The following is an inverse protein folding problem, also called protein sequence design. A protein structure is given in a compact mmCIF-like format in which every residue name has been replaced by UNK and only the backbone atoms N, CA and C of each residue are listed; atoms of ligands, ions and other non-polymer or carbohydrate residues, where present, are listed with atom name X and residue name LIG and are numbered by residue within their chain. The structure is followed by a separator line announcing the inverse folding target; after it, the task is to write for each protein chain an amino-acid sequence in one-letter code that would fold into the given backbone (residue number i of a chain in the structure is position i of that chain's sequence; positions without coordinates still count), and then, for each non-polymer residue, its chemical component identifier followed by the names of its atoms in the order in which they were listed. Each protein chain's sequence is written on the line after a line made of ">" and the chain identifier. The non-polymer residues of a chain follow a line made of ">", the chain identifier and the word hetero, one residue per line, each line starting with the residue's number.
data_IF_367091298577
#
_entry.id   IF_367091298577
#
_cell.length_a   1.000
_cell.length_b   1.000
_cell.length_c   1.000
_cell.angle_alpha   90.00
_cell.angle_beta   90.00
_cell.angle_gamma   90.00
#
_symmetry.space_group_name_H-M   'P 1'
#
loop_
_entity.id
_entity.type
_entity.pdbx_description
1 polymer ?
#
# COMPACT_ATOMS: atom_id res chain seq x y z
N UNK A 1 27.52 1.83 21.56
CA UNK A 1 27.68 1.21 20.21
C UNK A 1 26.83 0.88 19.77
N UNK A 2 26.47 1.92 18.26
CA UNK A 2 24.78 1.80 17.89
C UNK A 2 25.24 0.06 16.82
N UNK A 3 24.31 -0.53 17.18
CA UNK A 3 24.08 -1.71 16.83
C UNK A 3 23.72 -1.78 14.97
N UNK A 4 24.78 -2.31 13.79
CA UNK A 4 25.05 -1.72 13.01
C UNK A 4 23.96 -3.35 12.10
N UNK A 5 22.87 -2.24 11.38
CA UNK A 5 22.03 -3.18 10.36
C UNK A 5 23.08 -4.03 9.39
N UNK A 6 22.15 -5.56 9.77
CA UNK A 6 23.30 -6.45 8.68
C UNK A 6 22.35 -7.18 7.66
N UNK A 7 22.67 -7.39 6.11
CA UNK A 7 21.88 -8.65 5.44
C UNK A 7 20.91 -6.99 4.98
N UNK A 8 19.93 -7.61 3.55
CA UNK A 8 19.49 -6.86 2.91
C UNK A 8 17.98 -5.93 3.39
N UNK A 9 18.45 -4.46 2.90
CA UNK A 9 17.72 -3.35 3.16
C UNK A 9 17.22 -2.92 2.06
N UNK A 10 15.84 -2.05 2.53
CA UNK A 10 14.99 -0.91 1.66
C UNK A 10 15.24 0.24 2.43
N UNK A 11 16.11 1.06 1.77
CA UNK A 11 15.51 2.54 2.23
C UNK A 11 14.55 3.34 1.47
N UNK A 12 13.63 4.40 2.19
CA UNK A 12 12.54 4.55 1.63
C UNK A 12 12.30 6.21 2.03
N UNK A 13 12.21 6.90 1.16
CA UNK A 13 11.76 8.42 0.88
C UNK A 13 10.81 8.97 0.39
N UNK A 14 9.73 9.62 1.07
CA UNK A 14 8.99 10.19 0.01
C UNK A 14 8.45 11.66 0.76
N UNK A 15 8.61 12.67 -0.12
CA UNK A 15 8.49 14.22 -0.40
C UNK A 15 7.31 14.39 -1.39
N UNK A 16 6.11 14.77 -0.83
CA UNK A 16 4.61 14.69 -0.95
C UNK A 16 4.59 15.89 -1.72
N UNK A 17 4.98 17.23 -1.33
CA UNK A 17 4.97 18.08 -1.51
C UNK A 17 5.57 18.32 -3.23
N UNK A 18 6.53 18.14 -3.72
CA UNK A 18 7.69 17.61 -4.91
C UNK A 18 7.22 16.57 -5.54
N UNK A 19 6.26 15.55 -5.51
CA UNK A 19 5.97 14.27 -5.84
C UNK A 19 7.45 13.05 -6.17
N UNK A 20 8.02 13.27 -4.98
CA UNK A 20 9.26 13.10 -5.19
C UNK A 20 9.32 11.61 -3.96
N UNK A 21 9.53 10.51 -4.70
CA UNK A 21 9.64 9.03 -4.10
C UNK A 21 11.06 8.28 -4.31
N UNK A 22 11.43 8.11 -3.01
CA UNK A 22 12.91 7.08 -3.46
C UNK A 22 13.23 5.68 -2.33
N UNK A 23 13.29 4.86 -3.51
CA UNK A 23 13.45 3.56 -3.21
C UNK A 23 14.80 2.90 -3.36
N UNK A 24 15.84 2.48 -2.17
CA UNK A 24 16.83 2.17 -2.51
C UNK A 24 16.38 0.52 -2.17
N UNK A 25 17.25 -0.57 -2.51
CA UNK A 25 16.98 -1.83 -2.16
C UNK A 25 18.62 -2.40 -2.25
N UNK A 26 19.04 -3.21 -1.10
CA UNK A 26 20.44 -4.21 -1.36
C UNK A 26 20.95 -3.75 0.15
N UNK A 27 21.90 -4.42 -0.01
CA UNK A 27 23.31 -4.50 1.20
C UNK A 27 22.71 -3.78 1.94
N UNK A 28 22.77 -3.59 3.06
CA UNK A 28 22.94 -2.51 4.36
C UNK A 28 24.14 -1.67 4.26
N UNK A 29 25.07 -1.85 3.64
CA UNK A 29 26.80 -1.02 3.59
C UNK A 29 25.85 -0.30 2.43
N UNK A 30 25.40 -1.01 1.27
CA UNK A 30 25.51 -0.37 0.37
C UNK A 30 24.19 0.90 -0.13
N UNK A 31 23.21 0.60 0.68
CA UNK A 31 22.34 1.34 0.98
C UNK A 31 22.46 2.38 1.67
N UNK A 32 23.44 2.42 2.68
CA UNK A 32 24.05 3.69 3.42
C UNK A 32 24.82 4.41 2.98
N UNK A 33 25.71 3.91 1.96
CA UNK A 33 26.62 4.77 0.92
C UNK A 33 25.87 5.50 -0.09
N UNK A 34 25.06 4.77 -0.56
CA UNK A 34 24.14 5.70 -1.66
C UNK A 34 23.27 6.52 -1.31
N UNK A 35 22.80 6.11 0.19
CA UNK A 35 21.79 7.29 0.66
C UNK A 35 22.70 8.56 1.50
N UNK A 36 23.79 8.63 1.49
CA UNK A 36 25.22 9.52 1.99
C UNK A 36 25.47 9.79 0.86
N UNK A 37 25.60 9.54 -0.59
CA UNK A 37 25.74 9.97 -1.49
C UNK A 37 24.88 11.34 -2.02
N UNK A 38 23.67 10.68 -1.89
CA UNK A 38 22.08 11.44 -2.15
C UNK A 38 21.75 12.66 -0.82
N UNK A 39 22.31 12.75 0.47
CA UNK A 39 22.62 13.58 1.18
C UNK A 39 21.02 13.22 2.10
N UNK A 40 20.53 11.94 2.19
CA UNK A 40 19.38 11.63 2.68
C UNK A 40 19.82 10.94 3.91
N UNK A 41 20.76 11.33 4.34
CA UNK A 41 21.58 10.80 5.91
C UNK A 41 20.64 11.27 7.14
N UNK A 42 19.70 12.40 7.19
CA UNK A 42 19.04 12.65 8.10
C UNK A 42 17.61 12.52 7.85
N UNK A 43 17.08 11.82 6.80
CA UNK A 43 15.56 11.70 6.02
C UNK A 43 15.44 10.37 5.64
N UNK A 44 14.11 9.97 5.84
CA UNK A 44 13.52 8.54 5.61
C UNK A 44 13.51 7.45 6.67
N UNK A 45 13.57 6.73 5.86
CA UNK A 45 13.34 5.07 6.92
C UNK A 45 14.30 4.00 6.13
N UNK A 46 14.88 2.80 7.04
CA UNK A 46 15.47 1.59 6.58
C UNK A 46 14.99 0.96 7.47
N UNK A 47 14.24 -0.26 6.11
CA UNK A 47 13.84 -1.12 6.42
C UNK A 47 14.43 -2.48 6.75
N UNK A 48 14.94 -3.26 7.30
CA UNK A 48 15.36 -4.72 6.78
C UNK A 48 14.53 -5.36 5.74
N UNK A 49 15.01 -6.51 4.93
CA UNK A 49 14.30 -7.09 3.98
C UNK A 49 14.11 -8.48 4.55
N UNK A 50 13.37 -8.58 5.35
CA UNK A 50 13.33 -10.75 5.38
C UNK A 50 12.85 -11.08 4.49
N UNK A 51 14.22 -11.43 4.02
CA UNK A 51 13.85 -12.98 3.02
C UNK A 51 12.92 -13.84 2.99
N UNK A 52 11.59 -13.67 3.07
CA UNK A 52 10.27 -14.28 3.50
C UNK A 52 9.98 -13.78 4.63
N UNK A 53 9.06 -12.48 4.36
CA UNK A 53 7.81 -12.31 5.50
C UNK A 53 7.14 -11.42 4.33
N UNK A 54 5.46 -12.00 4.01
CA UNK A 54 4.71 -11.33 4.27
C UNK A 54 3.93 -10.98 5.29
N UNK A 55 3.77 -9.53 5.27
CA UNK A 55 2.65 -8.23 5.64
C UNK A 55 2.70 -8.93 7.42
N UNK A 56 3.41 -7.32 7.60
CA UNK A 56 3.16 -6.47 9.09
C UNK A 56 2.37 -6.93 10.21
N UNK A 57 3.33 -7.03 11.16
CA UNK A 57 3.03 -6.36 12.11
C UNK A 57 3.74 -6.40 13.25
N UNK A 58 3.89 -5.54 14.06
CA UNK A 58 4.84 -6.01 15.65
C UNK A 58 5.48 -6.61 15.83
N UNK A 59 6.57 -7.09 15.64
CA UNK A 59 7.55 -7.60 16.82
C UNK A 59 8.72 -7.30 17.03
N UNK A 60 8.91 -6.59 18.19
CA UNK A 60 10.18 -6.44 19.16
C UNK A 60 11.52 -8.03 18.25
N UNK A 61 12.18 -7.08 17.64
CA UNK A 61 13.72 -7.80 17.18
C UNK A 61 14.63 -7.64 18.10
N UNK A 62 14.87 -8.44 18.75
CA UNK A 62 16.69 -8.88 19.44
C UNK A 62 17.01 -9.74 18.91
N UNK A 63 17.75 -9.30 17.88
CA UNK A 63 18.83 -10.14 16.57
C UNK A 63 19.58 -10.64 17.15
N UNK A 64 19.50 -11.42 17.88
CA UNK A 64 20.77 -12.35 18.80
C UNK A 64 21.68 -13.00 17.36
N UNK A 65 22.65 -12.13 16.56
CA UNK A 65 23.47 -12.73 15.43
C UNK A 65 24.55 -13.85 15.75
N UNK A 66 24.28 -14.79 16.24
CA UNK A 66 24.97 -15.97 16.21
C UNK A 66 24.09 -17.25 15.92
N UNK A 67 23.51 -17.61 14.60
CA UNK A 67 23.58 -18.95 14.29
C UNK A 67 23.78 -18.93 12.50
N UNK A 68 24.94 -19.67 12.31
CA UNK A 68 24.73 -20.02 11.20
C UNK A 68 24.43 -21.30 10.78
N UNK A 69 23.25 -21.76 11.05
CA UNK A 69 22.20 -22.59 10.92
C UNK A 69 21.77 -22.80 10.25
N UNK A 70 21.56 -22.52 8.43
CA UNK A 70 20.52 -23.12 7.70
C UNK A 70 19.55 -23.85 8.09
N UNK A 71 18.93 -24.77 9.17
CA UNK A 71 18.21 -25.33 9.75
C UNK A 71 17.05 -24.91 10.38
N UNK A 72 16.61 -23.91 10.43
CA UNK A 72 15.13 -23.93 11.22
C UNK A 72 14.35 -24.65 11.14
N UNK A 73 13.43 -25.12 11.70
CA UNK A 73 12.55 -26.34 11.24
C UNK A 73 11.28 -25.11 10.82
N UNK A 74 10.97 -25.62 9.69
CA UNK A 74 9.54 -24.87 9.46
C UNK A 74 8.72 -24.76 9.90
N UNK A 75 8.69 -25.98 11.41
CA UNK A 75 7.61 -25.93 12.18
C UNK A 75 7.45 -24.67 13.35
N UNK A 76 8.37 -23.97 13.46
CA UNK A 76 8.51 -22.15 13.82
C UNK A 76 7.99 -21.39 13.41
N UNK A 77 7.81 -21.20 12.44
CA UNK A 77 7.56 -20.37 11.17
C UNK A 77 5.55 -20.87 11.21
N UNK A 78 5.23 -21.53 11.17
CA UNK A 78 3.52 -22.04 11.11
C UNK A 78 2.78 -22.08 12.32
N UNK A 79 3.61 -21.48 13.53
CA UNK A 79 2.94 -21.42 14.51
C UNK A 79 1.53 -20.15 14.79
N UNK A 80 0.70 -20.82 14.41
CA UNK A 80 -0.80 -19.84 14.63
C UNK A 80 -0.35 -18.74 16.31
N UNK A 81 -0.27 -17.51 16.17
CA UNK A 81 -0.59 -16.97 17.70
C UNK A 81 -1.30 -18.13 18.42
N UNK A 82 -0.67 -18.08 19.91
CA UNK A 82 -0.96 -19.05 20.74
C UNK A 82 -2.62 -18.51 21.37
N UNK A 83 -2.75 -17.33 21.38
CA UNK A 83 -4.00 -17.08 21.12
C UNK A 83 -4.46 -15.82 20.24
N UNK A 84 -5.67 -15.98 19.90
CA UNK A 84 -6.65 -15.10 18.70
C UNK A 84 -7.31 -14.41 19.47
N UNK A 85 -7.65 -14.53 21.01
CA UNK A 85 -8.92 -14.42 20.87
C UNK A 85 -9.51 -15.53 20.93
N UNK A 86 -11.03 -15.33 21.33
CA UNK A 86 -12.64 -15.91 20.66
C UNK A 86 -12.94 -15.90 19.69
N UNK A 87 -12.99 -17.08 19.00
CA UNK A 87 -13.36 -17.12 17.46
C UNK A 87 -14.58 -16.01 17.02
N UNK A 88 -14.08 -15.01 16.12
CA UNK A 88 -14.91 -14.43 15.98
C UNK A 88 -16.72 -14.53 15.76
N UNK A 89 -17.43 -13.86 16.44
CA UNK A 89 -19.07 -14.75 16.38
C UNK A 89 -19.97 -14.10 14.88
N UNK A 90 -20.26 -15.46 14.11
CA UNK A 90 -20.50 -14.90 12.26
C UNK A 90 -22.10 -14.17 12.89
N UNK A 91 -22.71 -14.50 13.86
CA UNK A 91 -23.96 -13.49 14.13
C UNK A 91 -24.04 -12.19 14.06
N UNK A 92 -22.73 -11.78 14.97
CA UNK A 92 -22.36 -10.24 14.62
C UNK A 92 -22.49 -10.17 13.47
N UNK A 93 -22.17 -10.32 12.35
CA UNK A 93 -21.93 -9.57 10.55
C UNK A 93 -23.39 -9.64 10.57
N UNK A 94 -23.60 -7.91 10.27
CA UNK A 94 -25.31 -6.98 9.77
C UNK A 94 -25.63 -7.73 8.55
N UNK A 95 -26.47 -8.24 8.26
CA UNK A 95 -26.73 -9.08 6.73
C UNK A 95 -27.45 -7.90 6.15
N UNK A 96 -26.04 -7.08 5.04
CA UNK A 96 -26.69 -5.82 4.82
C UNK A 96 -27.42 -6.59 3.08
N UNK A 97 -28.67 -6.73 2.88
CA UNK A 97 -29.10 -7.07 1.42
C UNK A 97 -29.99 -5.41 1.21
N UNK A 98 -28.74 -5.56 -0.36
CA UNK A 98 -29.53 -4.32 -0.65
C UNK A 98 -29.94 -5.00 -1.93
N UNK A 99 -31.39 -4.82 -2.13
CA UNK A 99 -32.30 -4.89 -3.46
C UNK A 99 -31.16 -4.68 -4.59
N UNK A 100 -31.15 -5.41 -5.69
CA UNK A 100 -30.87 -4.90 -6.95
C UNK A 100 -31.81 -3.63 -7.30
N UNK A 101 -31.23 -3.10 -7.84
CA UNK A 101 -32.30 -1.62 -8.47
C UNK A 101 -32.84 -1.10 -7.55
N UNK A 102 -32.43 -0.64 -6.26
CA UNK A 102 -33.59 -0.20 -5.44
C UNK A 102 -32.76 1.30 -5.05
N UNK A 103 -31.50 1.60 -5.85
CA UNK A 103 -31.06 2.73 -5.86
C UNK A 103 -31.59 3.96 -6.97
N UNK A 104 -32.25 4.70 -6.34
CA UNK A 104 -32.55 6.03 -6.72
C UNK A 104 -31.75 6.98 -7.17
N UNK A 105 -30.76 6.81 -7.99
CA UNK A 105 -29.71 7.76 -8.80
C UNK A 105 -30.06 9.20 -9.13
N UNK A 106 -31.24 9.79 -9.26
CA UNK A 106 -31.74 11.04 -9.50
C UNK A 106 -31.68 11.51 -7.81
N UNK A 107 -32.12 11.08 -7.33
CA UNK A 107 -32.44 11.47 -5.60
C UNK A 107 -31.08 11.32 -5.13
N UNK A 108 -29.99 10.32 -5.24
CA UNK A 108 -28.25 10.22 -4.58
C UNK A 108 -27.80 11.84 -5.03
N UNK A 109 -27.74 11.65 -6.64
CA UNK A 109 -27.25 12.72 -7.35
C UNK A 109 -27.47 13.96 -7.22
N UNK A 110 -28.88 14.59 -6.49
CA UNK A 110 -29.51 15.64 -6.19
C UNK A 110 -29.14 15.60 -4.91
N UNK A 111 -29.07 14.73 -3.77
CA UNK A 111 -28.19 15.19 -2.44
C UNK A 111 -26.33 15.69 -2.79
N UNK A 112 -25.93 14.77 -3.32
CA UNK A 112 -24.50 15.35 -3.96
C UNK A 112 -23.96 16.89 -4.41
N UNK A 113 -25.57 17.25 -5.08
CA UNK A 113 -25.61 18.65 -5.91
C UNK A 113 -25.40 18.42 -7.64
N UNK A 114 -25.40 17.68 -7.73
CA UNK A 114 -25.29 16.99 -9.33
C UNK A 114 -26.41 16.74 -9.74
N UNK A 115 -26.42 17.42 -10.71
CA UNK A 115 -27.41 17.35 -12.04
C UNK A 115 -27.38 16.17 -13.02
N UNK A 116 -28.48 15.10 -13.07
CA UNK A 116 -28.75 13.89 -13.43
C UNK A 116 -28.20 14.46 -14.86
N UNK A 117 -27.49 12.89 -15.51
CA UNK A 117 -26.70 13.75 -16.96
C UNK A 117 -28.03 13.86 -18.08
N UNK A 118 -27.69 14.81 -18.27
CA UNK A 118 -28.85 14.98 -20.21
C UNK A 118 -28.14 14.41 -21.13
N UNK A 119 -28.69 13.58 -22.17
CA UNK A 119 -28.46 13.24 -22.97
C UNK A 119 -28.87 13.97 -24.05
N UNK A 120 -27.36 14.54 -24.49
CA UNK A 120 -27.65 15.49 -25.47
C UNK A 120 -28.43 15.27 -26.90
N UNK A 121 -28.71 16.95 -27.14
CA UNK A 121 -29.50 16.16 -28.47
C UNK A 121 -28.48 16.27 -30.11
N UNK A 122 -29.46 15.78 -30.89
CA UNK A 122 -28.47 15.79 -32.34
C UNK A 122 -27.86 17.29 -32.43
N UNK A 123 -28.44 18.58 -32.23
CA UNK A 123 -28.42 19.95 -32.90
C UNK A 123 -26.94 19.92 -31.71
N UNK A 124 -26.69 19.74 -30.65
CA UNK A 124 -26.05 19.73 -29.51
C UNK A 124 -24.51 19.33 -30.35
N UNK A 125 -24.60 17.67 -30.34
CA UNK A 125 -23.58 16.85 -31.09
C UNK A 125 -23.21 17.04 -32.16
N UNK A 126 -23.82 17.67 -33.31
CA UNK A 126 -23.41 18.30 -34.38
C UNK A 126 -22.98 19.91 -34.29
N UNK A 127 -22.70 20.27 -33.24
CA UNK A 127 -21.99 21.58 -32.86
C UNK A 127 -20.79 20.95 -32.21
N UNK A 128 -20.35 20.11 -31.30
CA UNK A 128 -19.34 19.88 -30.90
C UNK A 128 -19.11 19.05 -31.72
N UNK A 129 -19.75 18.10 -32.45
CA UNK A 129 -18.29 17.97 -33.65
C UNK A 129 -17.78 18.27 -34.14
N UNK A 130 -18.30 19.18 -34.99
CA UNK A 130 -18.28 20.23 -36.09
C UNK A 130 -16.35 20.99 -35.41
N UNK A 131 -16.39 20.82 -34.17
CA UNK A 131 -14.93 21.60 -33.89
C UNK A 131 -14.02 20.30 -32.95
N UNK A 132 -14.04 19.21 -33.70
CA UNK A 132 -12.96 18.11 -33.67
C UNK A 132 -12.54 17.76 -34.78
N UNK A 133 -11.38 17.87 -35.23
CA UNK A 133 -10.40 17.34 -36.06
C UNK A 133 -10.89 15.99 -36.21
N UNK A 134 -10.85 15.69 -37.65
CA UNK A 134 -11.07 14.11 -38.39
C UNK A 134 -9.66 13.82 -38.10
N UNK A 135 -9.39 12.56 -37.84
CA UNK A 135 -8.44 11.92 -37.75
C UNK A 135 -7.58 11.57 -39.06
N UNK A 136 -6.04 11.97 -39.22
CA UNK A 136 -5.56 11.34 -40.70
C UNK A 136 -5.46 10.08 -40.89
#
# INVERSE_FOLDING_TARGET
>A
MASGLKGPVRFRFRFPDEDVDVRIEGDANWVLEIRKQLELDQIGWIQPLAINSSSHSDIDFEFNGNSDDSSLPNSLIRRKPKDMGPPPDPDSIPVVRRPIGSLDLESELAKLGLDPPTKPTSAELAIELEGVEEPL
#
